data_IF_545890804988
#
_entry.id   IF_545890804988
#
_cell.length_a   1.000
_cell.length_b   1.000
_cell.length_c   1.000
_cell.angle_alpha   90.00
_cell.angle_beta   90.00
_cell.angle_gamma   90.00
#
_symmetry.space_group_name_H-M   'P 1'
#
loop_
_entity.id
_entity.type
_entity.pdbx_description
1 polymer ?
#
# COMPACT_ATOMS: atom_id res chain seq x y z
N UNK A 1 24.83 -14.12 -10.18
CA UNK A 1 24.00 -13.23 -9.85
C UNK A 1 23.09 -12.01 -10.86
N UNK A 2 22.86 -11.12 -10.74
CA UNK A 2 21.52 -10.49 -11.59
C UNK A 2 22.46 -9.54 -12.83
N UNK A 3 23.68 -9.02 -11.88
CA UNK A 3 24.22 -7.71 -12.10
C UNK A 3 25.37 -8.77 -13.81
N UNK A 4 25.06 -10.27 -13.52
CA UNK A 4 26.70 -10.49 -14.61
C UNK A 4 25.69 -10.90 -15.74
N UNK A 5 24.30 -10.55 -15.89
CA UNK A 5 23.77 -10.52 -17.00
C UNK A 5 24.10 -9.43 -17.94
N UNK A 6 24.36 -8.51 -17.62
CA UNK A 6 25.15 -6.93 -18.24
C UNK A 6 26.02 -7.42 -19.00
N UNK A 7 27.01 -7.77 -18.37
CA UNK A 7 28.41 -8.58 -19.01
C UNK A 7 28.01 -9.96 -19.86
N UNK A 8 26.88 -9.76 -20.55
CA UNK A 8 26.23 -10.95 -21.44
C UNK A 8 26.22 -10.41 -22.24
N UNK A 9 24.74 -9.13 -22.34
CA UNK A 9 24.38 -8.31 -23.13
C UNK A 9 24.76 -7.84 -24.29
N UNK A 10 24.83 -8.15 -25.46
CA UNK A 10 25.00 -7.65 -26.54
C UNK A 10 25.54 -6.42 -26.45
N UNK A 11 26.43 -5.43 -27.07
CA UNK A 11 26.69 -3.91 -26.78
C UNK A 11 25.92 -3.32 -26.78
N UNK A 12 25.83 -2.23 -25.57
CA UNK A 12 24.38 -1.70 -25.50
C UNK A 12 24.67 -0.19 -26.53
N UNK A 13 23.85 0.53 -26.62
CA UNK A 13 23.49 1.83 -27.55
C UNK A 13 23.70 2.89 -26.41
N UNK A 14 24.46 3.93 -26.33
CA UNK A 14 24.34 4.96 -25.55
C UNK A 14 22.75 5.45 -25.03
N UNK A 15 21.84 5.19 -26.18
CA UNK A 15 20.65 6.18 -25.99
C UNK A 15 19.59 4.60 -24.98
N UNK A 16 20.69 3.88 -24.44
CA UNK A 16 19.98 2.19 -23.63
C UNK A 16 20.56 2.43 -22.21
N UNK A 17 21.10 3.73 -22.11
CA UNK A 17 21.70 3.93 -20.54
C UNK A 17 20.85 4.73 -19.89
N UNK A 18 19.80 4.76 -18.65
CA UNK A 18 20.68 4.02 -17.62
C UNK A 18 20.35 2.47 -17.96
N UNK A 19 20.90 1.54 -17.39
CA UNK A 19 20.22 0.09 -17.61
C UNK A 19 20.26 -0.21 -16.27
N UNK A 20 18.77 -0.70 -15.69
CA UNK A 20 18.70 -0.87 -14.50
C UNK A 20 18.06 -2.44 -14.36
N UNK A 21 18.42 -3.44 -13.50
CA UNK A 21 17.82 -4.37 -13.67
C UNK A 21 17.50 -4.52 -11.71
N UNK A 22 16.83 -5.25 -11.65
CA UNK A 22 16.11 -5.88 -10.40
C UNK A 22 15.91 -7.17 -10.49
N UNK A 23 15.98 -7.92 -9.12
CA UNK A 23 15.57 -9.10 -8.73
C UNK A 23 14.88 -8.84 -7.35
N UNK A 24 13.55 -9.78 -7.22
CA UNK A 24 13.57 -10.03 -5.82
C UNK A 24 13.43 -11.56 -5.67
N UNK A 25 14.11 -11.91 -4.35
CA UNK A 25 14.46 -12.94 -3.84
C UNK A 25 15.12 -13.37 -2.23
N UNK A 26 14.93 -14.61 -2.27
CA UNK A 26 15.50 -14.79 -0.76
C UNK A 26 17.23 -14.06 -0.07
N UNK A 27 17.09 -13.65 1.05
CA UNK A 27 18.80 -13.50 1.30
C UNK A 27 18.84 -14.39 2.34
N UNK A 28 20.28 -14.45 2.97
CA UNK A 28 20.52 -15.13 4.13
C UNK A 28 21.56 -14.54 4.88
N UNK A 29 21.28 -14.19 5.53
CA UNK A 29 22.21 -13.17 6.61
C UNK A 29 22.53 -13.74 8.27
N UNK A 30 23.88 -14.79 7.88
CA UNK A 30 24.22 -15.54 9.62
C UNK A 30 24.22 -13.99 10.67
N UNK A 31 22.81 -13.61 11.03
CA UNK A 31 22.59 -12.56 11.96
C UNK A 31 22.66 -13.19 13.14
N UNK A 32 23.42 -12.36 14.47
CA UNK A 32 24.07 -13.13 15.44
C UNK A 32 22.52 -12.94 16.24
N UNK A 33 21.57 -11.62 15.86
CA UNK A 33 20.60 -11.98 16.97
C UNK A 33 19.31 -11.26 16.49
N UNK A 34 18.57 -12.17 15.46
CA UNK A 34 17.13 -12.36 15.01
C UNK A 34 16.15 -11.87 15.98
N UNK A 35 15.11 -10.54 15.50
CA UNK A 35 14.24 -10.32 16.53
C UNK A 35 13.51 -9.45 15.82
N UNK A 36 12.25 -9.50 16.62
CA UNK A 36 11.10 -8.43 16.44
C UNK A 36 10.51 -9.31 15.00
N UNK A 37 10.36 -10.54 14.41
CA UNK A 37 9.65 -11.74 13.26
C UNK A 37 10.42 -11.24 12.30
N UNK A 38 9.45 -10.58 10.95
CA UNK A 38 10.54 -10.23 9.71
C UNK A 38 11.17 -8.95 10.12
N UNK A 39 11.38 -8.06 11.11
CA UNK A 39 11.86 -7.11 10.81
C UNK A 39 13.61 -7.30 11.24
N UNK A 40 14.14 -8.32 11.75
CA UNK A 40 15.39 -8.79 11.62
C UNK A 40 15.47 -10.02 11.92
N UNK A 41 16.02 -11.23 10.57
CA UNK A 41 15.21 -12.74 10.34
C UNK A 41 17.15 -12.81 9.74
N UNK A 42 17.12 -14.10 9.54
CA UNK A 42 18.68 -14.79 9.04
C UNK A 42 18.22 -15.18 7.28
N UNK A 43 16.72 -15.35 7.17
CA UNK A 43 15.84 -15.26 6.03
C UNK A 43 14.98 -14.61 5.60
N UNK A 44 15.10 -13.83 4.54
CA UNK A 44 14.18 -12.78 4.03
C UNK A 44 14.12 -12.40 2.84
N UNK A 45 12.74 -12.14 2.29
CA UNK A 45 12.63 -11.65 0.82
C UNK A 45 13.21 -9.95 0.87
N UNK A 46 14.38 -9.83 -0.48
CA UNK A 46 14.63 -8.53 -0.98
C UNK A 46 14.55 -8.50 -2.22
N UNK A 47 14.35 -7.08 -2.38
CA UNK A 47 14.51 -6.51 -3.86
C UNK A 47 15.68 -5.71 -3.95
N UNK A 48 17.05 -6.74 -4.93
CA UNK A 48 18.11 -5.85 -5.11
C UNK A 48 17.48 -5.24 -6.30
N UNK A 49 18.20 -3.93 -7.12
CA UNK A 49 18.31 -3.21 -7.86
C UNK A 49 19.63 -2.71 -8.33
N UNK A 50 20.02 -2.56 -9.63
CA UNK A 50 21.10 -2.38 -9.66
C UNK A 50 21.37 -1.49 -10.73
N UNK A 51 21.73 -0.45 -10.72
CA UNK A 51 22.34 0.53 -12.29
C UNK A 51 23.56 0.76 -12.49
N UNK A 52 23.38 0.73 -13.82
CA UNK A 52 24.78 1.44 -14.76
C UNK A 52 24.34 2.01 -15.34
N UNK A 53 25.47 2.86 -15.59
CA UNK A 53 25.52 4.34 -15.95
C UNK A 53 26.76 4.20 -17.05
N UNK A 54 26.74 5.75 -17.98
CA UNK A 54 28.16 5.38 -18.53
C UNK A 54 28.93 6.50 -17.72
N UNK A 55 28.65 7.59 -16.92
CA UNK A 55 29.31 7.93 -16.09
C UNK A 55 28.85 8.43 -15.00
N UNK A 56 29.56 9.24 -13.93
CA UNK A 56 29.26 8.84 -12.38
C UNK A 56 28.20 10.40 -12.60
N UNK A 57 27.59 11.39 -13.23
CA UNK A 57 27.14 12.58 -13.56
C UNK A 57 26.20 11.73 -13.88
N UNK A 58 25.68 10.82 -14.59
CA UNK A 58 24.09 9.96 -14.85
C UNK A 58 24.12 9.15 -14.01
N UNK A 59 24.66 8.30 -13.33
CA UNK A 59 24.91 8.08 -12.13
C UNK A 59 24.08 8.72 -10.95
N UNK A 60 24.27 10.19 -10.62
CA UNK A 60 24.40 10.62 -9.80
C UNK A 60 22.34 11.11 -10.30
N UNK A 61 22.38 11.44 -10.94
CA UNK A 61 21.01 11.58 -11.79
C UNK A 61 19.71 10.56 -11.40
N UNK A 62 20.34 9.43 -11.76
CA UNK A 62 19.91 8.23 -11.84
C UNK A 62 19.36 7.96 -10.12
N UNK A 63 20.56 8.37 -9.37
CA UNK A 63 20.58 7.95 -8.10
C UNK A 63 19.63 8.81 -7.51
N UNK A 64 19.11 10.00 -8.05
CA UNK A 64 18.48 11.08 -7.51
C UNK A 64 17.01 10.85 -7.77
N UNK A 65 17.03 10.36 -9.02
CA UNK A 65 15.43 9.90 -9.83
C UNK A 65 14.98 8.67 -8.58
N UNK A 66 15.73 7.53 -8.23
CA UNK A 66 14.99 6.77 -7.43
C UNK A 66 15.12 7.01 -5.96
N UNK A 67 16.16 7.88 -5.43
CA UNK A 67 16.01 8.02 -4.21
C UNK A 67 14.87 9.73 -3.68
N UNK A 68 13.95 9.51 -4.77
CA UNK A 68 13.63 10.87 -4.55
C UNK A 68 12.87 10.64 -3.19
N UNK A 69 13.07 10.69 -2.48
CA UNK A 69 12.33 10.36 -1.16
C UNK A 69 11.99 11.44 -0.59
N UNK A 70 11.20 12.57 -1.33
CA UNK A 70 10.69 13.90 -0.56
C UNK A 70 9.43 14.25 -0.85
N UNK A 71 7.89 13.35 -0.33
CA UNK A 71 6.54 13.70 -0.34
C UNK A 71 6.39 14.67 0.21
N UNK A 72 5.49 15.90 0.34
CA UNK A 72 5.01 16.72 0.94
C UNK A 72 3.52 15.85 1.39
N UNK A 73 3.41 15.73 2.53
CA UNK A 73 2.21 15.85 3.35
C UNK A 73 2.38 16.88 3.49
N UNK A 74 0.54 16.69 3.59
CA UNK A 74 -0.54 18.37 3.89
C UNK A 74 -1.20 18.16 5.18
N UNK A 75 -0.78 18.68 5.77
CA UNK A 75 -1.58 18.52 7.69
C UNK A 75 -2.66 18.50 7.66
N UNK A 76 -3.69 19.22 6.97
CA UNK A 76 -4.97 19.30 6.79
C UNK A 76 -5.92 18.11 6.25
N UNK A 77 -5.33 17.71 4.95
CA UNK A 77 -5.72 16.69 4.19
C UNK A 77 -5.47 15.70 4.02
N UNK A 78 -4.38 15.60 4.78
CA UNK A 78 -4.19 13.97 4.42
C UNK A 78 -2.73 14.01 3.07
N UNK A 79 -3.14 14.51 1.88
CA UNK A 79 -3.31 14.18 0.75
C UNK A 79 -1.49 14.63 0.35
N UNK A 80 -0.11 13.23 -0.36
CA UNK A 80 0.33 13.65 -0.86
C UNK A 80 0.78 14.20 -2.24
N UNK A 81 1.64 14.98 -2.35
CA UNK A 81 2.26 15.66 -3.75
C UNK A 81 3.65 15.02 -3.55
N UNK A 82 4.11 14.49 -4.99
CA UNK A 82 5.11 14.47 -5.90
C UNK A 82 5.68 15.57 -6.14
N UNK A 83 6.23 16.71 -5.45
CA UNK A 83 6.81 17.72 -6.16
C UNK A 83 8.25 17.54 -6.62
N UNK A 84 8.41 17.89 -7.66
CA UNK A 84 9.95 18.39 -7.75
C UNK A 84 10.99 19.45 -7.24
N UNK A 85 9.74 20.26 -6.81
CA UNK A 85 9.93 21.52 -6.22
C UNK A 85 9.85 21.10 -4.68
N UNK A 86 10.89 21.56 -3.95
CA UNK A 86 11.12 21.50 -2.34
C UNK A 86 10.34 22.99 -1.64
N UNK A 87 9.48 23.52 -2.63
CA UNK A 87 8.97 25.18 -2.47
C UNK A 87 7.67 25.18 -2.72
N UNK A 88 7.15 23.85 -2.73
CA UNK A 88 5.45 24.23 -2.96
C UNK A 88 4.63 23.84 -1.54
N UNK A 89 4.42 25.14 -1.24
CA UNK A 89 3.64 25.37 -0.03
C UNK A 89 2.33 24.87 -0.32
N UNK A 90 1.51 24.89 -1.19
CA UNK A 90 0.67 24.60 -1.36
C UNK A 90 -0.23 23.38 -1.81
N UNK A 91 -1.00 23.34 -0.74
CA UNK A 91 -2.32 21.95 -1.40
C UNK A 91 -2.78 22.16 -2.38
N UNK A 92 -2.74 21.04 -3.43
CA UNK A 92 -3.82 21.06 -4.50
C UNK A 92 -5.03 21.22 -4.22
N UNK A 93 -5.68 20.11 -3.12
CA UNK A 93 -6.67 19.54 -2.39
C UNK A 93 -7.63 20.12 -1.35
N UNK A 94 -6.36 21.52 -1.08
CA UNK A 94 -6.84 22.27 -0.10
C UNK A 94 -7.38 24.08 -0.59
N UNK A 95 -8.22 24.57 -0.30
CA UNK A 95 -8.52 25.65 -0.45
C UNK A 95 -7.09 26.58 0.05
N UNK A 96 -6.61 27.75 -0.36
CA UNK A 96 -5.32 28.49 -0.15
C UNK A 96 -5.09 28.91 1.54
N UNK A 97 -5.70 28.84 2.25
CA UNK A 97 -5.65 28.96 3.70
C UNK A 97 -4.41 28.25 4.33
N UNK A 98 -4.55 26.53 4.49
CA UNK A 98 -3.65 25.66 4.74
C UNK A 98 -2.55 25.33 3.84
N UNK A 99 -1.31 25.96 4.63
CA UNK A 99 0.30 26.27 4.11
C UNK A 99 0.62 25.37 5.29
N UNK A 100 0.85 24.18 5.61
CA UNK A 100 1.55 23.13 6.48
C UNK A 100 2.54 22.16 5.65
N UNK A 101 2.73 22.08 4.76
CA UNK A 101 3.62 20.67 4.47
C UNK A 101 5.03 20.42 5.07
N UNK A 102 4.64 19.31 5.96
CA UNK A 102 6.28 18.66 7.04
C UNK A 102 6.37 17.24 5.85
N UNK A 103 7.80 17.78 6.37
CA UNK A 103 8.72 16.73 5.46
C UNK A 103 9.10 15.26 7.01
N UNK A 104 8.39 14.43 6.27
CA UNK A 104 8.49 12.93 7.20
C UNK A 104 9.66 12.11 7.48
N UNK A 105 10.25 11.96 7.62
CA UNK A 105 10.92 10.74 8.31
C UNK A 105 11.00 9.26 8.11
N UNK A 106 11.54 8.84 6.51
CA UNK A 106 11.59 7.45 6.35
C UNK A 106 11.68 6.53 6.95
N UNK A 107 11.02 5.55 7.57
CA UNK A 107 11.93 4.00 7.98
C UNK A 107 12.50 3.67 6.96
N UNK A 108 13.27 2.91 8.03
CA UNK A 108 14.85 2.30 6.63
C UNK A 108 14.61 1.41 6.42
N UNK A 109 13.53 1.27 5.29
CA UNK A 109 12.95 -0.12 4.59
C UNK A 109 13.95 -0.81 3.35
N UNK A 110 14.79 0.36 3.49
CA UNK A 110 15.53 -0.04 1.98
C UNK A 110 16.92 1.19 2.50
N UNK A 111 18.36 0.34 1.51
CA UNK A 111 19.42 0.95 1.74
C UNK A 111 19.79 1.38 0.24
N UNK A 112 20.31 2.68 -0.20
CA UNK A 112 21.41 3.07 -1.61
C UNK A 112 22.37 3.24 -1.32
N UNK A 113 23.31 2.31 -1.83
CA UNK A 113 24.28 2.98 -2.34
C UNK A 113 25.17 3.01 -3.53
N UNK A 114 25.94 4.15 -3.43
CA UNK A 114 26.94 4.67 -4.79
C UNK A 114 27.99 3.75 -4.81
N UNK A 115 28.12 2.70 -5.50
CA UNK A 115 29.14 1.48 -6.07
C UNK A 115 30.19 2.17 -6.55
N UNK A 116 30.38 3.09 -7.68
CA UNK A 116 31.36 3.65 -8.53
C UNK A 116 31.60 2.47 -9.61
N UNK A 117 33.09 2.40 -10.36
CA UNK A 117 33.47 1.43 -11.27
C UNK A 117 34.10 -0.16 -10.37
N UNK A 118 34.15 -0.15 -9.17
CA UNK A 118 34.49 -0.92 -8.48
C UNK A 118 33.93 -2.88 -9.00
N UNK A 119 32.27 -2.74 -9.20
CA UNK A 119 31.87 -4.15 -9.38
C UNK A 119 31.90 -4.37 -10.94
N UNK A 120 31.67 -3.02 -11.50
CA UNK A 120 31.74 -3.16 -13.59
C UNK A 120 33.09 -3.42 -13.70
N UNK A 121 34.38 -3.18 -12.94
CA UNK A 121 35.52 -3.96 -13.65
C UNK A 121 35.33 -4.97 -13.69
N UNK A 122 34.94 -5.41 -12.29
CA UNK A 122 35.27 -7.21 -11.70
C UNK A 122 34.22 -7.96 -12.75
N UNK A 123 33.39 -7.33 -12.86
CA UNK A 123 32.36 -7.63 -13.75
C UNK A 123 32.25 -8.01 -14.93
N UNK A 124 32.95 -7.10 -15.60
CA UNK A 124 33.53 -6.72 -17.39
C UNK A 124 32.53 -5.99 -17.91
N UNK A 125 31.45 -5.29 -16.98
CA UNK A 125 30.66 -4.51 -17.62
C UNK A 125 30.87 -2.93 -18.68
N UNK A 126 31.10 -3.00 -19.59
CA UNK A 126 31.90 -1.71 -20.16
C UNK A 126 31.21 -1.28 -20.81
N UNK A 127 31.08 0.21 -21.05
CA UNK A 127 30.46 0.76 -22.36
C UNK A 127 31.89 1.34 -23.25
N UNK A 128 32.19 1.53 -24.66
CA UNK A 128 33.35 1.70 -24.91
C UNK A 128 34.50 1.64 -24.50
N UNK A 129 35.09 0.09 -24.00
CA UNK A 129 36.10 0.06 -23.58
C UNK A 129 36.22 0.52 -22.03
N UNK A 130 35.33 1.22 -21.44
CA UNK A 130 35.58 2.38 -20.15
C UNK A 130 34.54 1.59 -18.90
N UNK A 131 34.84 1.02 -17.41
CA UNK A 131 33.55 0.32 -16.44
C UNK A 131 32.34 1.23 -16.57
N UNK A 132 31.05 0.94 -16.35
CA UNK A 132 30.01 1.74 -15.85
C UNK A 132 30.01 1.77 -14.42
N UNK A 133 29.35 3.23 -14.29
CA UNK A 133 29.41 3.72 -12.96
C UNK A 133 27.94 2.95 -12.19
N UNK A 134 28.20 2.72 -11.23
CA UNK A 134 27.07 1.39 -10.49
C UNK A 134 26.46 2.35 -9.49
N UNK A 135 24.94 2.20 -9.16
CA UNK A 135 24.46 1.99 -7.94
C UNK A 135 23.80 0.79 -7.72
N UNK A 136 23.58 0.63 -6.44
CA UNK A 136 22.38 -0.62 -5.93
C UNK A 136 21.63 0.25 -5.18
N UNK A 137 20.51 -0.85 -5.05
CA UNK A 137 19.27 0.06 -4.39
C UNK A 137 18.58 -1.54 -3.75
N UNK A 138 18.69 -1.51 -2.21
CA UNK A 138 18.07 -2.94 -1.97
C UNK A 138 16.96 -2.64 -0.92
N UNK A 139 15.98 -2.96 -0.78
CA UNK A 139 14.78 -2.88 0.04
C UNK A 139 14.01 -4.37 0.33
N UNK A 140 13.81 -4.43 1.94
CA UNK A 140 13.89 -5.61 2.46
C UNK A 140 12.06 -5.77 2.51
N UNK A 141 11.66 -6.19 1.43
CA UNK A 141 10.25 -6.61 0.82
C UNK A 141 9.58 -7.24 2.18
N UNK A 142 10.15 -7.98 3.02
CA UNK A 142 9.40 -8.89 3.98
C UNK A 142 9.30 -7.67 5.51
N UNK A 143 10.14 -6.84 5.08
CA UNK A 143 10.25 -5.74 6.26
C UNK A 143 9.07 -4.60 6.00
N UNK A 144 8.43 -4.69 5.04
CA UNK A 144 7.16 -4.11 4.36
C UNK A 144 5.99 -3.58 4.88
N UNK A 145 5.70 -4.78 5.42
CA UNK A 145 4.45 -5.79 6.57
C UNK A 145 4.65 -5.11 7.54
N UNK A 146 5.63 -5.72 8.27
CA UNK A 146 5.83 -5.19 9.94
C UNK A 146 5.94 -3.45 10.34
N UNK A 147 6.40 -2.91 9.21
CA UNK A 147 6.93 -2.01 9.79
C UNK A 147 5.60 -0.95 8.83
N UNK A 148 4.77 -1.26 7.98
CA UNK A 148 3.39 -1.01 7.95
C UNK A 148 2.71 -0.73 9.19
N UNK A 149 2.52 -2.33 9.81
CA UNK A 149 1.70 -2.59 10.86
C UNK A 149 2.02 -1.39 11.89
N UNK A 150 3.30 -1.56 12.14
CA UNK A 150 3.90 -0.70 13.48
C UNK A 150 3.48 0.89 13.41
N UNK A 151 3.59 0.96 11.99
CA UNK A 151 3.29 2.59 11.41
C UNK A 151 1.67 3.12 11.61
N UNK A 152 0.73 1.99 11.12
CA UNK A 152 -0.68 2.29 10.76
C UNK A 152 -1.77 1.56 12.21
N UNK A 153 -0.92 0.73 12.97
CA UNK A 153 -1.99 -0.36 13.51
C UNK A 153 -1.79 0.11 15.03
N UNK A 154 -2.39 1.71 15.52
CA UNK A 154 -2.51 2.19 16.64
C UNK A 154 -2.88 1.79 18.07
N UNK A 155 -3.11 0.09 17.47
CA UNK A 155 -3.21 -1.01 18.39
C UNK A 155 -3.30 -2.84 18.63
N UNK A 156 -2.62 -3.13 19.51
CA UNK A 156 -2.85 -4.38 19.16
C UNK A 156 -3.88 -5.47 18.99
N UNK A 157 -5.28 -4.52 18.84
CA UNK A 157 -6.38 -5.91 19.14
C UNK A 157 -6.74 -5.51 17.31
N UNK A 158 -6.26 -4.41 16.44
CA UNK A 158 -6.42 -4.40 15.11
C UNK A 158 -5.83 -4.58 14.16
N UNK A 159 -5.70 -4.77 12.90
CA UNK A 159 -4.30 -4.69 12.00
C UNK A 159 -5.27 -3.08 11.17
N UNK A 160 -4.07 -2.14 10.80
CA UNK A 160 -4.43 -1.20 9.90
C UNK A 160 -3.51 -1.02 8.76
N UNK A 161 -4.32 -1.34 7.26
CA UNK A 161 -3.10 -1.70 6.17
C UNK A 161 -3.58 -0.69 4.88
N UNK A 162 -3.04 -0.56 4.39
CA UNK A 162 -3.22 -0.09 2.96
C UNK A 162 -3.88 -0.87 2.47
N UNK A 163 -5.02 -0.50 0.99
CA UNK A 163 -5.54 -1.38 0.69
C UNK A 163 -4.93 -1.88 -0.29
N UNK A 164 -3.63 -2.12 -0.70
CA UNK A 164 -2.92 -2.45 -2.00
C UNK A 164 -1.73 -3.86 -1.24
N UNK A 165 -2.33 -3.92 0.47
CA UNK A 165 -1.50 -5.03 1.12
C UNK A 165 -2.50 -5.67 2.05
N UNK A 166 -3.60 -5.21 2.03
CA UNK A 166 -4.76 -5.49 2.77
C UNK A 166 -5.25 -6.78 1.77
N UNK A 167 -5.41 -8.04 2.81
CA UNK A 167 -6.09 -9.60 2.59
C UNK A 167 -6.68 -9.57 1.14
N UNK A 168 -7.56 -8.81 1.46
CA UNK A 168 -9.04 -8.63 1.19
C UNK A 168 -9.67 -7.10 0.77
N UNK A 169 -10.58 -6.30 -0.58
CA UNK A 169 -10.82 -5.29 -0.28
C UNK A 169 -11.98 -5.17 0.29
N UNK A 170 -12.90 -6.54 0.91
CA UNK A 170 -13.98 -6.36 1.10
C UNK A 170 -14.20 -7.63 2.03
N UNK A 171 -15.53 -7.58 3.21
CA UNK A 171 -15.80 -8.98 3.04
C UNK A 171 -17.73 -8.85 3.59
N UNK A 172 -17.88 -9.74 3.14
CA UNK A 172 -19.37 -10.35 3.32
C UNK A 172 -19.77 -11.13 4.48
N UNK A 173 -20.38 -10.89 5.06
CA UNK A 173 -20.76 -11.37 6.35
C UNK A 173 -22.15 -12.12 5.96
N UNK A 174 -22.21 -13.14 5.81
CA UNK A 174 -23.81 -13.30 5.56
C UNK A 174 -24.46 -14.59 6.86
N UNK A 175 -25.95 -14.02 7.50
CA UNK A 175 -26.64 -14.43 7.68
C UNK A 175 -27.52 -16.02 7.27
N UNK A 176 -27.26 -17.30 8.49
CA UNK A 176 -27.74 -18.40 7.84
C UNK A 176 -28.84 -18.42 6.61
N UNK A 177 -29.80 -17.92 7.45
CA UNK A 177 -31.26 -17.58 6.46
C UNK A 177 -31.11 -16.98 5.20
N UNK A 178 -29.63 -16.21 4.63
CA UNK A 178 -29.54 -15.44 3.23
C UNK A 178 -28.19 -16.40 2.63
N UNK A 179 -27.77 -17.23 3.03
CA UNK A 179 -26.78 -18.04 2.59
C UNK A 179 -26.70 -18.10 1.02
N UNK A 180 -28.16 -18.88 0.74
CA UNK A 180 -28.38 -19.51 -0.55
C UNK A 180 -29.57 -18.18 -1.39
N UNK A 181 -29.32 -16.76 -0.93
CA UNK A 181 -30.30 -16.03 -1.50
C UNK A 181 -29.12 -15.18 -2.12
N UNK A 182 -29.61 -14.88 -3.91
CA UNK A 182 -29.13 -14.34 -4.34
C UNK A 182 -28.80 -12.73 -4.51
N UNK A 183 -29.12 -12.63 -3.43
CA UNK A 183 -28.28 -11.09 -3.07
C UNK A 183 -27.15 -11.08 -2.60
N UNK A 184 -27.05 -12.67 -1.99
CA UNK A 184 -25.69 -12.53 -1.77
C UNK A 184 -24.44 -12.44 -3.01
N UNK A 185 -24.93 -13.48 -3.65
CA UNK A 185 -23.94 -13.29 -5.53
C UNK A 185 -24.21 -12.01 -6.16
N UNK A 186 -25.45 -10.56 -6.30
CA UNK A 186 -25.90 -9.75 -6.29
C UNK A 186 -24.72 -9.09 -5.23
N UNK A 187 -24.26 -8.94 -4.15
CA UNK A 187 -23.74 -8.23 -3.33
C UNK A 187 -22.51 -8.18 -3.91
N UNK A 188 -21.61 -9.53 -4.13
CA UNK A 188 -20.49 -9.87 -4.23
C UNK A 188 -20.39 -9.15 -5.43
N UNK A 189 -20.80 -9.67 -6.52
CA UNK A 189 -21.05 -8.87 -8.12
C UNK A 189 -20.81 -7.86 -8.64
N UNK A 190 -21.85 -6.93 -7.59
CA UNK A 190 -21.65 -5.26 -7.73
C UNK A 190 -20.24 -4.97 -6.63
N UNK A 191 -20.02 -5.22 -5.47
CA UNK A 191 -18.76 -4.95 -5.34
C UNK A 191 -17.79 -5.09 -6.24
N UNK A 192 -17.62 -6.15 -6.74
CA UNK A 192 -16.60 -7.25 -7.60
C UNK A 192 -16.31 -5.69 -8.45
N UNK A 193 -16.98 -5.30 -8.99
CA UNK A 193 -17.04 -4.36 -10.31
C UNK A 193 -15.93 -3.19 -9.69
N UNK A 194 -15.86 -2.54 -8.64
CA UNK A 194 -15.07 -1.81 -8.10
C UNK A 194 -14.34 -1.88 -7.22
N UNK A 195 -14.19 -3.76 -6.54
CA UNK A 195 -13.55 -3.52 -5.40
C UNK A 195 -12.29 -4.58 -6.29
N UNK A 196 -11.06 -5.08 -6.25
CA UNK A 196 -10.50 -5.61 -6.90
C UNK A 196 -9.75 -6.22 -6.45
N UNK A 197 -9.07 -6.31 -5.50
CA UNK A 197 -8.43 -6.78 -4.10
C UNK A 197 -9.37 -8.38 -3.64
N UNK A 198 -10.22 -8.66 -4.20
CA UNK A 198 -10.88 -9.89 -3.96
C UNK A 198 -11.74 -9.59 -2.46
N UNK A 199 -12.54 -10.53 -2.59
CA UNK A 199 -13.96 -10.22 -1.26
C UNK A 199 -14.00 -11.69 -0.69
N UNK A 200 -13.91 -11.75 0.52
CA UNK A 200 -13.74 -12.62 1.22
C UNK A 200 -15.38 -12.85 1.63
N UNK A 201 -15.84 -14.30 1.66
CA UNK A 201 -17.70 -14.55 1.72
C UNK A 201 -17.40 -14.90 3.11
N UNK A 202 -17.43 -14.77 4.18
CA UNK A 202 -17.77 -14.76 5.98
C UNK A 202 -19.00 -15.69 6.14
N UNK A 203 -19.05 -17.56 5.47
CA UNK A 203 -20.02 -18.24 5.60
C UNK A 203 -20.28 -18.64 7.35
N UNK A 204 -18.96 -18.57 7.89
CA UNK A 204 -19.16 -19.50 9.38
C UNK A 204 -20.60 -19.00 10.29
N UNK A 205 -21.50 -19.45 9.46
CA UNK A 205 -23.02 -19.34 10.37
C UNK A 205 -23.30 -19.28 11.83
N UNK A 206 -22.02 -20.96 12.29
CA UNK A 206 -21.90 -20.44 13.79
C UNK A 206 -21.43 -19.79 14.70
N UNK A 207 -21.11 -18.52 14.32
CA UNK A 207 -20.38 -17.58 15.03
C UNK A 207 -21.24 -16.02 14.21
N UNK A 208 -21.73 -15.33 15.64
CA UNK A 208 -22.70 -14.40 15.69
C UNK A 208 -21.70 -13.16 14.85
N UNK A 209 -23.08 -12.96 14.16
CA UNK A 209 -22.42 -11.24 12.93
C UNK A 209 -21.48 -10.59 13.86
N UNK A 210 -21.68 -9.81 14.51
CA UNK A 210 -20.70 -9.05 15.86
C UNK A 210 -19.37 -9.39 15.70
N UNK A 211 -19.05 -11.01 16.01
CA UNK A 211 -17.70 -11.91 16.39
C UNK A 211 -17.00 -11.79 14.47
N UNK A 212 -18.09 -11.97 13.77
CA UNK A 212 -17.17 -11.93 12.73
C UNK A 212 -16.79 -10.62 12.01
N UNK A 213 -17.60 -9.26 11.95
CA UNK A 213 -17.06 -8.37 12.12
C UNK A 213 -16.26 -7.93 12.28
N UNK A 214 -16.10 -7.95 13.97
CA UNK A 214 -14.62 -7.73 14.67
C UNK A 214 -13.63 -8.34 13.96
N UNK A 215 -13.49 -9.51 13.84
CA UNK A 215 -12.83 -10.59 13.32
C UNK A 215 -12.05 -10.20 11.89
N UNK A 216 -13.42 -9.74 11.17
CA UNK A 216 -12.79 -8.93 9.67
C UNK A 216 -12.24 -7.43 9.95
N UNK A 217 -12.38 -6.45 11.13
CA UNK A 217 -11.91 -5.11 11.48
C UNK A 217 -10.48 -5.51 11.95
N UNK A 218 -9.86 -6.89 12.91
CA UNK A 218 -9.02 -7.29 13.15
C UNK A 218 -8.39 -7.58 12.03
N UNK A 219 -8.17 -8.41 10.95
CA UNK A 219 -7.76 -8.40 9.73
C UNK A 219 -7.13 -7.20 8.97
N UNK A 220 -7.99 -6.33 9.66
CA UNK A 220 -7.61 -4.96 8.76
C UNK A 220 -8.08 -4.74 7.08
N UNK A 221 -9.45 -5.57 6.93
CA UNK A 221 -10.59 -6.20 5.80
C UNK A 221 -11.22 -4.32 5.74
N UNK A 222 -10.84 -3.41 5.08
CA UNK A 222 -11.25 -2.11 4.42
C UNK A 222 -12.79 -2.11 4.48
N UNK A 223 -13.23 -2.93 3.85
CA UNK A 223 -14.96 -2.66 4.07
C UNK A 223 -15.15 -4.54 4.42
N UNK A 224 -16.71 -4.08 5.11
CA UNK A 224 -17.41 -4.85 5.99
C UNK A 224 -18.85 -5.31 5.77
N UNK A 225 -19.23 -5.91 5.03
CA UNK A 225 -20.72 -5.91 4.32
C UNK A 225 -21.57 -6.64 5.55
N UNK A 226 -22.15 -6.46 5.79
CA UNK A 226 -23.20 -7.63 6.92
C UNK A 226 -24.51 -7.62 5.69
N UNK A 227 -24.77 -9.45 5.37
CA UNK A 227 -26.39 -9.25 5.00
C UNK A 227 -27.19 -10.21 6.31
N UNK A 228 -27.56 -9.57 6.84
CA UNK A 228 -28.44 -9.81 7.93
C UNK A 228 -30.11 -9.66 8.45
N UNK A 229 -30.32 -8.97 9.30
CA UNK A 229 -31.75 -8.76 9.65
C UNK A 229 -32.44 -7.96 9.27
N UNK A 230 -31.72 -7.06 9.17
CA UNK A 230 -31.63 -5.35 7.56
C UNK A 230 -32.23 -6.17 6.46
N UNK A 231 -31.01 -6.34 6.28
CA UNK A 231 -31.33 -7.16 4.75
C UNK A 231 -32.45 -8.03 4.41
N UNK A 232 -32.64 -9.24 5.34
CA UNK A 232 -33.47 -9.78 5.41
C UNK A 232 -35.06 -9.29 5.32
N UNK A 233 -35.59 -7.84 6.38
CA UNK A 233 -36.94 -7.09 6.10
C UNK A 233 -36.92 -6.44 5.45
N UNK A 234 -35.76 -6.28 4.48
CA UNK A 234 -35.80 -5.21 3.22
C UNK A 234 -36.35 -6.06 1.75
N UNK A 235 -35.92 -7.74 1.96
CA UNK A 235 -36.24 -8.51 0.70
C UNK A 235 -38.03 -8.00 0.08
N UNK A 236 -38.58 -7.94 1.35
CA UNK A 236 -39.93 -7.47 1.15
C UNK A 236 -40.14 -6.82 0.15
N UNK A 237 -39.54 -5.50 0.56
CA UNK A 237 -39.44 -4.41 -0.12
C UNK A 237 -38.94 -4.14 -1.69
N UNK A 238 -38.38 -5.35 -1.69
CA UNK A 238 -37.56 -5.64 -3.39
C UNK A 238 -36.15 -4.83 -3.47
N UNK A 239 -36.10 -4.10 -2.58
CA UNK A 239 -34.88 -2.70 -2.21
C UNK A 239 -33.57 -3.05 -1.16
N UNK A 240 -32.57 -4.58 -1.35
CA UNK A 240 -32.11 -5.04 -0.45
C UNK A 240 -31.21 -4.04 -0.02
N UNK A 241 -31.29 -3.68 1.78
CA UNK A 241 -30.60 -2.84 1.90
C UNK A 241 -29.32 -3.79 3.19
N UNK A 242 -28.44 -3.37 3.61
CA UNK A 242 -27.36 -3.51 3.31
C UNK A 242 -26.29 -2.98 4.65
N UNK A 243 -26.04 -3.59 5.96
CA UNK A 243 -25.07 -3.01 6.77
C UNK A 243 -23.70 -2.87 6.49
N UNK A 244 -22.86 -1.73 6.61
CA UNK A 244 -21.55 -1.67 6.24
C UNK A 244 -20.75 -0.97 7.06
N UNK A 245 -19.80 -1.75 7.29
CA UNK A 245 -18.95 -1.30 8.49
C UNK A 245 -17.56 -1.09 8.09
N UNK A 246 -16.56 0.17 8.12
CA UNK A 246 -15.34 0.44 7.49
C UNK A 246 -13.81 0.03 8.55
N UNK A 247 -12.88 -0.28 8.41
CA UNK A 247 -11.32 -0.37 9.20
C UNK A 247 -11.05 1.49 9.73
N UNK A 248 -11.14 1.86 10.96
CA UNK A 248 -10.42 3.51 10.86
C UNK A 248 -9.12 3.22 11.17
N UNK A 249 -7.83 4.60 10.65
CA UNK A 249 -6.52 4.43 11.61
C UNK A 249 -6.75 4.64 12.71
N UNK A 250 -7.14 5.45 13.70
CA UNK A 250 -7.26 5.75 14.81
C UNK A 250 -8.61 5.31 15.78
N UNK A 251 -9.19 4.50 15.49
CA UNK A 251 -10.16 3.17 16.04
C UNK A 251 -9.60 1.77 15.90
N UNK A 252 -10.05 1.16 16.81
CA UNK A 252 -9.93 -0.47 17.21
C UNK A 252 -10.86 -1.00 16.72
N UNK A 253 -12.28 -0.67 16.84
CA UNK A 253 -13.42 -0.36 16.62
C UNK A 253 -13.95 -0.38 15.35
N UNK A 254 -14.81 -0.99 14.70
CA UNK A 254 -15.08 -0.84 13.12
C UNK A 254 -15.47 -0.05 13.00
N UNK A 255 -15.95 1.02 12.04
CA UNK A 255 -16.74 2.33 12.31
C UNK A 255 -18.25 1.81 11.51
N UNK A 256 -19.38 1.95 11.93
CA UNK A 256 -20.77 1.61 11.69
C UNK A 256 -21.16 2.93 10.36
N UNK A 257 -21.20 2.71 9.33
CA UNK A 257 -22.10 3.60 8.54
C UNK A 257 -23.55 3.80 7.83
N UNK A 258 -24.12 2.63 8.98
CA UNK A 258 -25.52 2.15 8.91
C UNK A 258 -25.63 1.34 8.09
N UNK A 259 -27.52 1.51 7.67
CA UNK A 259 -28.00 0.45 6.71
C UNK A 259 -27.94 1.33 5.47
N UNK A 260 -27.04 1.15 4.27
CA UNK A 260 -27.61 1.64 3.02
C UNK A 260 -27.95 0.65 2.28
N UNK A 261 -28.81 0.76 0.65
CA UNK A 261 -29.06 0.15 -0.81
C UNK A 261 -27.69 -0.17 -1.15
N UNK A 262 -27.43 -1.22 -1.85
CA UNK A 262 -26.58 -1.30 -2.88
C UNK A 262 -26.09 -0.33 -3.41
N UNK A 263 -26.81 0.21 -4.33
CA UNK A 263 -26.61 2.00 -5.12
C UNK A 263 -25.90 2.65 -4.29
N UNK A 264 -26.59 2.81 -3.42
CA UNK A 264 -25.48 3.76 -2.51
C UNK A 264 -24.43 3.17 -1.84
N UNK A 265 -24.44 1.80 -1.19
CA UNK A 265 -22.64 1.72 -1.27
C UNK A 265 -21.63 1.50 -2.28
N UNK A 266 -22.09 1.47 -3.85
CA UNK A 266 -21.43 1.56 -4.53
C UNK A 266 -20.77 2.91 -4.91
N UNK A 267 -21.88 4.25 -4.71
CA UNK A 267 -21.42 5.59 -4.62
C UNK A 267 -20.26 5.82 -3.84
N UNK A 268 -21.17 5.22 -2.02
CA UNK A 268 -19.81 5.23 -1.31
C UNK A 268 -18.38 4.89 -1.43
N UNK A 269 -18.35 3.65 -1.72
CA UNK A 269 -17.29 3.24 -2.23
C UNK A 269 -16.00 3.54 -3.21
N UNK A 270 -16.96 3.94 -4.54
CA UNK A 270 -16.13 5.13 -4.90
C UNK A 270 -15.91 6.49 -4.86
N UNK A 271 -16.57 7.14 -4.22
CA UNK A 271 -16.15 8.05 -3.50
C UNK A 271 -15.02 8.00 -2.37
N UNK A 272 -14.85 6.91 -1.56
CA UNK A 272 -13.75 6.33 -0.64
C UNK A 272 -12.12 6.41 -1.66
N UNK A 273 -12.90 5.01 -2.38
CA UNK A 273 -11.87 5.29 -3.69
C UNK A 273 -10.93 6.14 -4.36
N UNK A 274 -11.66 7.05 -4.84
CA UNK A 274 -11.54 7.92 -5.71
C UNK A 274 -11.21 9.58 -5.51
N UNK A 275 -12.02 9.80 -3.94
CA UNK A 275 -12.60 10.76 -3.43
C UNK A 275 -13.94 11.33 -4.09
N UNK A 276 -14.28 12.63 -4.00
CA UNK A 276 -16.00 13.06 -4.69
C UNK A 276 -15.04 13.91 -5.54
N UNK A 277 -15.75 13.99 -6.41
CA UNK A 277 -15.88 14.96 -7.64
C UNK A 277 -15.81 16.52 -7.34
N UNK A 278 -16.51 16.32 -6.49
CA UNK A 278 -16.84 18.08 -6.10
C UNK A 278 -16.70 18.08 -4.17
N UNK A 279 -15.89 18.54 -3.72
CA UNK A 279 -15.52 18.82 -2.47
C UNK A 279 -16.03 19.03 -1.18
N UNK A 280 -16.79 18.25 -0.71
CA UNK A 280 -18.49 17.99 0.35
C UNK A 280 -18.16 17.14 1.41
N UNK A 281 -17.15 17.64 2.70
CA UNK A 281 -17.36 17.50 4.09
C UNK A 281 -17.87 16.04 4.22
N UNK A 282 -17.20 15.58 5.12
CA UNK A 282 -17.40 14.47 6.28
C UNK A 282 -17.12 12.48 5.41
N UNK A 283 -15.90 12.48 5.85
CA UNK A 283 -15.45 10.79 6.44
C UNK A 283 -14.55 10.67 4.82
N UNK A 284 -13.27 11.32 4.83
CA UNK A 284 -11.70 11.29 3.99
C UNK A 284 -11.40 9.76 4.67
N UNK A 285 -11.78 8.23 4.01
CA UNK A 285 -11.26 7.14 3.91
C UNK A 285 -9.89 7.67 2.82
N UNK A 286 -9.05 8.42 3.19
CA UNK A 286 -7.92 8.81 2.52
C UNK A 286 -6.50 7.56 2.51
N UNK A 287 -6.42 6.99 1.64
CA UNK A 287 -5.48 5.82 1.35
C UNK A 287 -4.13 6.53 1.54
N UNK A 288 -3.75 8.27 1.67
CA UNK A 288 -3.14 8.34 2.28
C UNK A 288 -2.18 8.28 3.67
N UNK A 289 -3.53 8.12 4.92
CA UNK A 289 -2.96 8.07 6.20
C UNK A 289 -1.94 7.02 6.20
N UNK A 290 -0.86 6.77 5.28
CA UNK A 290 0.42 5.79 5.99
C UNK A 290 1.64 6.67 6.32
N UNK A 291 1.63 8.03 6.66
CA UNK A 291 2.81 9.00 6.70
C UNK A 291 2.43 9.64 8.41
N UNK A 292 1.14 9.88 8.62
CA UNK A 292 0.92 10.74 9.39
C UNK A 292 2.03 10.28 10.65
N UNK A 293 2.30 8.96 11.31
CA UNK A 293 2.47 9.19 12.51
C UNK A 293 4.30 9.21 12.16
N UNK A 294 5.08 9.28 11.54
CA UNK A 294 6.49 9.41 11.10
C UNK A 294 7.26 10.51 11.74
N UNK A 295 6.49 11.53 12.01
CA UNK A 295 7.13 12.64 12.70
C UNK A 295 7.47 12.86 14.59
N UNK A 296 6.77 12.31 15.28
CA UNK A 296 7.19 12.23 16.43
C UNK A 296 7.83 11.08 16.94
N UNK A 297 8.73 11.17 16.56
CA UNK A 297 10.51 10.74 18.01
C UNK A 297 11.76 10.70 17.16
#
# INVERSE_FOLDING_TARGET
MCTELIASLPPLKKSQFPVMIYQIGDKFRDEMNPRFGLMRSRQFLMKDMYTFSTDQEASRETYRTICRDSVNLCDSCGTFNKSEDVTLKTCPNCDSAHQKSQKVSSVEIGHTFHLGTKYSEAIGAKFQGKPLDMCCFGIGVSRLLPATVDLLSSSEKALRLPRAIAPFDAAIIVKKSLMSNVIVEMTSSSASRYLKGGILLDDRIEMSAGRRIHEANRLGIPFIIVLANVTERSLVTQKPVIEVFTTHPKSEEPCDHGPMTLDRFVSFVQSSLYGTPNGGIDGNFDHSLVLDELGSH
#
